data_IF_775420736105
#
_entry.id   IF_775420736105
#
_cell.length_a   1.000
_cell.length_b   1.000
_cell.length_c   1.000
_cell.angle_alpha   90.00
_cell.angle_beta   90.00
_cell.angle_gamma   90.00
#
_symmetry.space_group_name_H-M   'P 1'
#
loop_
_entity.id
_entity.type
_entity.pdbx_description
1 polymer ?
#
# COMPACT_ATOMS: atom_id res chain seq x y z
N UNK A 1 11.68 -27.25 9.20
CA UNK A 1 11.07 -25.95 9.52
C UNK A 1 10.66 -24.72 9.07
N UNK A 2 9.96 -23.71 8.52
CA UNK A 2 9.71 -22.86 8.49
C UNK A 2 9.53 -21.89 9.76
N UNK A 3 10.69 -21.42 10.00
CA UNK A 3 11.04 -20.75 11.70
C UNK A 3 9.57 -19.87 11.37
N UNK A 4 9.27 -20.17 12.69
CA UNK A 4 8.34 -18.71 13.21
C UNK A 4 8.90 -17.23 13.05
N UNK A 5 9.71 -17.30 13.12
CA UNK A 5 10.50 -15.91 13.37
C UNK A 5 10.35 -15.34 12.25
N UNK A 6 11.04 -15.88 10.87
CA UNK A 6 10.76 -15.12 9.62
C UNK A 6 9.20 -15.15 9.12
N UNK A 7 8.25 -15.92 10.07
CA UNK A 7 6.66 -15.31 9.26
C UNK A 7 6.42 -14.53 10.25
N UNK A 8 6.66 -13.90 11.60
CA UNK A 8 6.42 -13.01 12.35
C UNK A 8 6.78 -11.69 11.70
N UNK A 9 8.31 -11.93 11.86
CA UNK A 9 8.87 -10.70 11.03
C UNK A 9 8.54 -10.32 9.76
N UNK A 10 7.92 -11.15 8.74
CA UNK A 10 7.28 -10.55 7.27
C UNK A 10 6.13 -10.22 7.46
N UNK A 11 5.22 -10.78 8.44
CA UNK A 11 4.03 -9.85 8.69
C UNK A 11 3.80 -8.79 9.21
N UNK A 12 5.16 -8.80 10.42
CA UNK A 12 5.13 -7.00 11.28
C UNK A 12 5.47 -6.09 9.77
N UNK A 13 6.36 -6.41 8.96
CA UNK A 13 7.32 -5.48 7.74
C UNK A 13 6.01 -5.06 7.14
N UNK A 14 5.48 -6.37 6.70
CA UNK A 14 4.24 -5.97 5.66
C UNK A 14 3.04 -5.44 6.20
N UNK A 15 2.52 -5.06 7.79
CA UNK A 15 2.01 -4.59 8.15
C UNK A 15 2.26 -3.40 8.20
N UNK A 16 3.48 -2.67 8.61
CA UNK A 16 4.29 -1.42 8.48
C UNK A 16 4.25 -1.00 7.57
N UNK A 17 4.53 -1.46 5.98
CA UNK A 17 4.17 -0.60 4.65
C UNK A 17 2.83 -0.32 4.87
N UNK A 18 1.91 -1.15 5.29
CA UNK A 18 0.33 -1.10 4.68
C UNK A 18 -0.05 0.51 5.57
N UNK A 19 0.56 0.31 6.93
CA UNK A 19 0.19 1.45 7.73
C UNK A 19 0.53 2.71 7.15
N UNK A 20 2.24 2.58 6.70
CA UNK A 20 2.69 3.53 6.14
C UNK A 20 2.17 4.33 4.90
N UNK A 21 1.94 3.36 3.90
CA UNK A 21 1.08 3.09 2.85
C UNK A 21 -0.09 4.56 2.91
N UNK A 22 -1.03 3.72 4.13
CA UNK A 22 -2.21 4.46 4.95
C UNK A 22 -1.48 5.89 5.35
N UNK A 23 -0.97 6.54 5.80
CA UNK A 23 -0.06 7.31 6.25
C UNK A 23 0.34 8.73 5.40
N UNK A 24 0.90 8.00 4.07
CA UNK A 24 1.04 9.06 3.08
C UNK A 24 0.36 9.50 2.42
N UNK A 25 -0.91 8.67 2.36
CA UNK A 25 -2.31 8.72 1.66
C UNK A 25 -3.06 9.71 2.64
N UNK A 26 -3.22 9.69 3.49
CA UNK A 26 -3.51 11.09 4.41
C UNK A 26 -3.12 11.96 4.58
N UNK A 27 -1.61 11.86 4.42
CA UNK A 27 -0.83 13.27 4.45
C UNK A 27 -0.99 13.90 2.70
N UNK A 28 -1.51 13.01 1.95
CA UNK A 28 -1.23 13.37 -0.32
C UNK A 28 -0.61 13.24 -0.33
N UNK A 29 0.49 12.51 0.36
CA UNK A 29 2.34 12.54 -0.15
C UNK A 29 2.04 11.35 -1.10
N UNK A 30 1.66 11.58 -2.84
CA UNK A 30 1.52 10.54 -3.41
C UNK A 30 2.93 9.52 -4.08
N UNK A 31 3.83 10.27 -3.49
CA UNK A 31 5.25 9.50 -3.95
C UNK A 31 5.75 8.86 -3.02
N UNK A 32 5.35 9.22 -1.53
CA UNK A 32 5.55 8.30 -0.47
C UNK A 32 4.47 7.13 -0.61
N UNK A 33 3.20 7.33 -0.84
CA UNK A 33 2.32 6.18 -0.92
C UNK A 33 2.57 5.10 -2.28
N UNK A 34 3.10 6.03 -3.74
CA UNK A 34 3.50 4.97 -4.32
C UNK A 34 4.64 4.17 -3.99
N UNK A 35 5.55 4.69 -3.26
CA UNK A 35 7.11 3.76 -2.45
C UNK A 35 6.55 2.99 -1.79
N UNK A 36 5.52 3.15 -0.63
CA UNK A 36 4.94 1.86 0.38
C UNK A 36 4.70 0.87 -0.34
N UNK A 37 3.20 1.41 -1.31
CA UNK A 37 2.73 -0.21 -2.16
C UNK A 37 4.21 -0.54 -2.97
N UNK A 38 4.78 -0.09 -3.60
CA UNK A 38 5.72 -0.81 -4.23
C UNK A 38 6.53 -2.07 -3.10
N UNK A 39 7.05 -1.12 -2.17
CA UNK A 39 8.08 -1.94 -1.47
C UNK A 39 6.34 -3.44 -0.59
N UNK A 40 5.59 -3.15 -0.10
CA UNK A 40 4.78 -4.06 0.20
C UNK A 40 4.54 -4.94 -1.13
N UNK A 41 4.41 -4.65 -2.40
CA UNK A 41 4.18 -5.49 -3.09
C UNK A 41 5.27 -6.45 -3.38
N UNK A 42 6.74 -6.08 -3.16
CA UNK A 42 7.61 -6.29 -3.52
C UNK A 42 8.53 -7.85 -2.15
N UNK A 43 7.39 -7.30 -1.02
CA UNK A 43 7.55 -8.22 0.15
C UNK A 43 6.48 -9.54 -0.47
N UNK A 44 5.51 -9.36 -0.87
CA UNK A 44 4.79 -10.42 -1.44
C UNK A 44 5.06 -10.71 -2.21
N UNK A 45 5.71 -10.03 -3.20
CA UNK A 45 6.13 -11.18 -4.40
C UNK A 45 7.78 -11.88 -4.17
N UNK A 46 8.61 -11.42 -3.09
CA UNK A 46 9.22 -12.05 -2.11
C UNK A 46 9.38 -13.61 -1.91
N UNK A 47 8.07 -13.01 -0.77
CA UNK A 47 7.60 -14.38 0.14
C UNK A 47 6.81 -15.60 -1.27
N UNK A 48 6.49 -15.46 -2.11
CA UNK A 48 6.04 -16.09 -3.05
C UNK A 48 6.96 -16.88 -3.90
N UNK A 49 7.96 -16.11 -3.95
CA UNK A 49 9.17 -16.36 -4.95
C UNK A 49 9.86 -17.16 -4.29
N UNK A 50 10.15 -16.82 -2.79
CA UNK A 50 10.63 -17.95 -1.88
C UNK A 50 10.15 -19.12 -1.37
N UNK A 51 8.70 -19.33 -2.00
CA UNK A 51 8.03 -20.47 -1.32
C UNK A 51 6.96 -20.05 -0.11
N UNK A 52 8.06 -18.90 0.49
CA UNK A 52 6.98 -18.56 1.87
C UNK A 52 5.86 -18.88 1.80
N UNK A 53 4.81 -18.10 0.90
CA UNK A 53 3.79 -18.08 0.92
C UNK A 53 3.49 -18.90 -0.86
N UNK A 54 2.03 -19.41 -1.03
CA UNK A 54 1.72 -20.20 -1.75
C UNK A 54 1.93 -19.48 -3.18
N UNK A 55 1.67 -19.83 -4.63
CA UNK A 55 1.32 -18.93 -5.64
C UNK A 55 0.08 -18.01 -5.54
N UNK A 56 -1.20 -19.13 -5.28
CA UNK A 56 -2.48 -18.49 -5.62
C UNK A 56 -2.47 -17.57 -4.49
N UNK A 57 -2.20 -17.75 -3.46
CA UNK A 57 -2.32 -16.68 -2.00
C UNK A 57 -1.40 -15.52 -2.18
N UNK A 58 -0.29 -15.79 -2.80
CA UNK A 58 0.81 -14.73 -2.89
C UNK A 58 -0.77 -13.47 -4.46
N UNK A 59 -0.66 -14.51 -5.26
CA UNK A 59 -1.61 -13.61 -6.18
C UNK A 59 -2.20 -13.06 -5.89
N UNK A 60 -3.35 -13.44 -4.96
CA UNK A 60 -4.40 -12.95 -4.23
C UNK A 60 -4.32 -11.84 -3.22
N UNK A 61 -3.69 -11.76 -2.61
CA UNK A 61 -2.31 -10.86 -1.68
C UNK A 61 -2.28 -9.12 -2.90
N UNK A 62 -1.79 -9.71 -3.64
CA UNK A 62 -1.04 -8.73 -4.43
C UNK A 62 -1.94 -7.96 -4.94
N UNK A 63 -3.34 -8.66 -6.02
CA UNK A 63 -4.66 -8.27 -6.33
C UNK A 63 -5.33 -7.34 -5.30
N UNK A 64 -5.27 -7.79 -4.12
CA UNK A 64 -6.02 -7.11 -2.69
C UNK A 64 -5.49 -5.52 -2.53
N UNK A 65 -3.85 -5.88 -2.64
CA UNK A 65 -3.28 -4.69 -2.36
C UNK A 65 -3.20 -3.45 -3.64
N UNK A 66 -3.42 -4.22 -4.73
CA UNK A 66 -3.77 -3.26 -5.81
C UNK A 66 -5.05 -2.81 -5.84
N UNK A 67 -6.23 -3.01 -5.73
CA UNK A 67 -7.54 -2.86 -5.20
C UNK A 67 -7.59 -1.81 -4.32
N UNK A 68 -7.08 -1.82 -3.15
CA UNK A 68 -6.66 -1.29 -1.83
C UNK A 68 -6.06 0.52 -2.34
N UNK A 69 -5.04 0.50 -3.11
CA UNK A 69 -3.98 1.20 -3.96
C UNK A 69 -5.18 2.21 -4.80
N UNK A 70 -6.19 1.41 -5.65
CA UNK A 70 -7.16 2.02 -6.27
C UNK A 70 -7.90 2.92 -5.88
N UNK A 71 -8.79 1.88 -4.80
CA UNK A 71 -9.09 2.92 -3.58
C UNK A 71 -8.59 4.37 -3.22
N UNK A 72 -7.44 3.93 -2.43
CA UNK A 72 -6.93 4.61 -1.72
C UNK A 72 -6.43 5.68 -2.85
N UNK A 73 -5.55 6.01 -3.74
CA UNK A 73 -5.38 6.64 -4.96
C UNK A 73 -6.79 7.52 -5.54
N UNK A 74 -7.69 6.99 -5.68
CA UNK A 74 -8.72 8.19 -6.40
C UNK A 74 -8.90 9.02 -5.77
N UNK A 75 -8.76 8.41 -4.17
CA UNK A 75 -9.21 9.36 -3.12
C UNK A 75 -8.52 11.04 -2.69
N UNK A 76 -7.13 10.65 -3.78
CA UNK A 76 -6.36 12.07 -4.14
C UNK A 76 -6.57 13.02 -4.99
N UNK A 77 -7.75 12.30 -5.64
CA UNK A 77 -7.99 13.15 -6.85
C UNK A 77 -9.51 14.75 -6.78
N UNK A 78 -9.52 14.14 -5.02
CA UNK A 78 -10.93 15.12 -4.64
C UNK A 78 -10.38 16.30 -3.64
N UNK A 79 -8.96 16.67 -3.91
CA UNK A 79 -9.07 17.98 -3.37
C UNK A 79 -10.52 18.74 -3.50
N UNK A 80 -11.19 19.59 -2.85
CA UNK A 80 -12.33 20.29 -3.16
C UNK A 80 -11.45 21.29 -3.45
N UNK A 81 -11.73 22.05 -4.72
CA UNK A 81 -10.62 23.09 -5.22
C UNK A 81 -10.99 23.89 -4.59
N UNK A 82 -9.82 24.74 -4.28
CA UNK A 82 -10.99 26.06 -2.65
C UNK A 82 -11.68 27.09 -3.93
N UNK A 83 -12.96 27.60 -3.33
CA UNK A 83 -13.63 27.82 -3.87
C UNK A 83 -12.71 29.33 -4.23
N UNK A 84 -12.37 30.09 -5.60
CA UNK A 84 -12.01 30.79 -5.46
C UNK A 84 -12.82 32.42 -5.63
N UNK A 85 -12.55 32.76 -4.31
CA UNK A 85 -13.57 33.47 -3.93
C UNK A 85 -13.79 34.86 -5.08
N UNK A 86 -14.71 34.95 -6.49
CA UNK A 86 -14.19 36.00 -7.42
C UNK A 86 -14.68 37.15 -5.91
N UNK A 87 -14.07 37.68 -5.35
CA UNK A 87 -13.73 39.49 -4.64
C UNK A 87 -14.88 40.06 -6.44
N UNK A 88 -15.68 40.54 -6.53
CA UNK A 88 -16.61 41.62 -7.02
C UNK A 88 -16.23 43.06 -6.59
N UNK A 89 -15.17 43.57 -6.91
CA UNK A 89 -14.96 45.20 -7.06
C UNK A 89 -14.89 45.51 -8.31
#
# INVERSE_FOLDING_TARGET
>A
MKSKAHSEAFSRTLAGALLDFKAAVEKRDKAGANLEYAFALGLIGGATLSGAIGKEEGAALQAKLEETRQALMDAFGDAPKPKTWKACN
#
